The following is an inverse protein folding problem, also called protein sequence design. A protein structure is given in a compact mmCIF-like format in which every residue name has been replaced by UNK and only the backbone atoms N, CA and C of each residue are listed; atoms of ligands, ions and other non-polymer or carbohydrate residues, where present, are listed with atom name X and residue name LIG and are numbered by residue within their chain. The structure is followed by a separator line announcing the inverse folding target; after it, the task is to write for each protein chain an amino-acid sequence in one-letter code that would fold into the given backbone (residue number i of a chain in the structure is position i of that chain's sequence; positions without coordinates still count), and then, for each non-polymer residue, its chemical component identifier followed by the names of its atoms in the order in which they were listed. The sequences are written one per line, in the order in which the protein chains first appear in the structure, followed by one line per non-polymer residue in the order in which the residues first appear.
data_IF_469604655237
#
_entry.id   IF_469604655237
#
_cell.length_a   1.000
_cell.length_b   1.000
_cell.length_c   1.000
_cell.angle_alpha   90.00
_cell.angle_beta   90.00
_cell.angle_gamma   90.00
#
_symmetry.space_group_name_H-M   'P 1'
#
loop_
_entity.id
_entity.type
_entity.pdbx_description
1 polymer ?
#
# COMPACT_ATOMS: atom_id res chain seq x y z
N UNK A 1 -36.63 26.02 -1.10
CA UNK A 1 -36.24 24.90 -1.26
C UNK A 1 -35.05 24.65 -1.19
N UNK A 2 -34.64 24.05 0.16
CA UNK A 2 -33.33 24.00 0.93
C UNK A 2 -32.55 22.64 -0.25
N UNK A 3 -31.54 22.69 -0.70
CA UNK A 3 -30.70 21.65 -1.46
C UNK A 3 -29.96 20.92 -0.31
N UNK A 4 -30.24 20.19 0.23
CA UNK A 4 -29.08 19.11 1.13
C UNK A 4 -27.81 19.25 0.37
N UNK A 5 -27.28 19.54 -0.10
CA UNK A 5 -25.90 19.34 -0.55
C UNK A 5 -25.51 18.12 0.51
N UNK A 6 -25.94 16.80 0.14
CA UNK A 6 -24.99 15.84 0.32
C UNK A 6 -23.64 15.72 0.36
N UNK A 7 -22.82 16.25 1.23
CA UNK A 7 -21.20 15.94 1.14
C UNK A 7 -20.87 14.43 0.82
N UNK A 8 -20.95 14.51 -0.77
CA UNK A 8 -19.75 13.07 -0.99
C UNK A 8 -18.46 13.76 -0.56
N UNK A 9 -18.79 12.58 0.86
CA UNK A 9 -17.40 12.47 1.13
C UNK A 9 -16.67 11.36 -0.09
N UNK A 10 -16.15 11.84 -0.92
CA UNK A 10 -15.05 10.96 -1.87
C UNK A 10 -13.88 10.15 -1.14
N UNK A 11 -14.37 9.02 -0.42
CA UNK A 11 -13.34 8.08 0.48
C UNK A 11 -12.21 8.33 -0.77
N UNK A 12 -11.32 8.93 -0.35
CA UNK A 12 -9.86 8.45 -1.53
C UNK A 12 -9.41 7.50 -1.13
N UNK A 13 -9.90 6.36 -1.52
CA UNK A 13 -9.21 4.95 -1.48
C UNK A 13 -7.44 4.82 -2.15
N UNK A 14 -6.66 5.31 -1.26
CA UNK A 14 -5.47 5.60 -1.14
C UNK A 14 -4.84 4.00 -1.06
N UNK A 15 -4.11 3.91 -1.91
CA UNK A 15 -3.42 2.69 -2.35
C UNK A 15 -3.38 2.48 -4.25
N UNK A 16 -2.69 1.51 -4.77
CA UNK A 16 -2.52 0.81 -5.34
C UNK A 16 -3.38 0.14 -6.06
N UNK A 17 -3.27 -1.26 -5.20
CA UNK A 17 -4.35 -2.28 -5.33
C UNK A 17 -4.63 -2.63 -3.77
N UNK A 18 -4.80 -2.71 -2.98
CA UNK A 18 -5.67 -2.62 -1.68
C UNK A 18 -5.51 -1.29 -1.20
N UNK A 19 -6.77 -1.34 -0.54
CA UNK A 19 -7.09 0.08 0.55
C UNK A 19 -5.69 0.18 1.43
N UNK A 20 -6.10 1.52 2.19
CA UNK A 20 -4.51 1.28 2.99
C UNK A 20 -5.68 0.61 4.42
N UNK A 21 -3.95 -0.29 4.84
CA UNK A 21 -4.80 -1.52 5.52
C UNK A 21 -5.07 -0.76 7.39
N UNK A 22 -4.64 0.01 7.11
CA UNK A 22 -4.93 1.06 8.46
C UNK A 22 -5.79 1.19 9.21
N UNK A 23 -6.97 1.85 7.63
CA UNK A 23 -7.33 2.93 7.47
C UNK A 23 -8.64 2.14 7.34
N UNK A 24 -8.51 1.06 6.62
CA UNK A 24 -9.63 -0.14 6.39
C UNK A 24 -9.80 -0.78 7.03
N UNK A 25 -8.84 -1.76 8.24
CA UNK A 25 -8.64 -2.26 9.57
C UNK A 25 -9.64 -1.35 10.27
N UNK A 26 -9.39 0.19 10.61
CA UNK A 26 -9.89 0.94 11.91
C UNK A 26 -11.50 1.10 11.70
N UNK A 27 -11.83 1.09 9.71
CA UNK A 27 -13.68 0.50 9.94
C UNK A 27 -14.26 -0.66 10.31
N UNK A 28 -12.95 -1.82 10.03
CA UNK A 28 -14.14 -3.02 9.95
C UNK A 28 -14.03 -3.51 11.55
N UNK A 29 -12.99 -3.27 12.62
CA UNK A 29 -12.61 -2.73 13.26
C UNK A 29 -13.72 -2.39 14.56
N UNK A 30 -14.11 -1.41 13.52
CA UNK A 30 -14.49 -0.28 14.67
C UNK A 30 -13.68 0.52 15.71
N UNK A 31 -12.90 0.55 15.20
CA UNK A 31 -11.61 1.22 16.23
C UNK A 31 -11.17 2.51 15.49
N UNK A 32 -11.77 3.91 15.72
CA UNK A 32 -11.50 4.70 14.88
C UNK A 32 -9.82 5.21 15.08
N UNK A 33 -9.22 5.07 16.30
CA UNK A 33 -8.13 5.52 16.66
C UNK A 33 -7.09 5.24 15.52
N UNK A 34 -7.36 4.18 15.38
CA UNK A 34 -6.91 3.61 14.35
C UNK A 34 -6.21 3.78 12.93
N UNK A 35 -7.11 5.36 12.66
CA UNK A 35 -7.10 5.91 11.53
C UNK A 35 -6.07 6.68 11.46
N UNK A 36 -5.41 6.79 12.42
CA UNK A 36 -4.09 8.09 12.52
C UNK A 36 -3.03 7.29 11.84
N UNK A 37 -2.54 8.22 10.77
CA UNK A 37 -1.74 8.08 9.57
C UNK A 37 -0.36 8.61 9.85
N UNK A 38 1.12 8.62 8.72
CA UNK A 38 2.07 8.99 8.91
C UNK A 38 1.58 10.87 8.75
N UNK A 39 0.53 11.11 8.58
CA UNK A 39 0.41 12.63 8.06
C UNK A 39 0.01 12.95 9.56
N UNK A 40 -0.30 12.39 10.29
CA UNK A 40 -0.57 12.61 11.97
C UNK A 40 0.32 13.00 12.83
N UNK A 41 0.92 11.74 12.72
CA UNK A 41 2.66 10.97 13.41
C UNK A 41 3.68 10.93 12.26
N UNK A 42 4.64 11.87 12.01
CA UNK A 42 5.55 11.39 10.67
C UNK A 42 6.29 10.31 11.14
N UNK A 43 6.95 10.41 12.57
CA UNK A 43 7.81 9.82 13.20
C UNK A 43 6.77 7.91 13.37
N UNK A 44 7.10 6.99 12.05
CA UNK A 44 7.11 6.02 11.89
C UNK A 44 6.84 4.96 13.22
N UNK A 45 8.04 5.01 13.99
CA UNK A 45 8.23 4.22 15.21
C UNK A 45 7.57 4.83 16.08
N UNK A 46 6.95 6.05 16.53
CA UNK A 46 6.29 5.94 17.52
C UNK A 46 4.67 5.55 17.02
N UNK A 47 3.87 6.05 15.82
CA UNK A 47 3.33 5.40 15.21
C UNK A 47 2.80 4.19 15.06
N UNK A 48 4.03 3.03 14.87
CA UNK A 48 3.56 1.71 15.00
C UNK A 48 3.69 1.54 16.62
N UNK A 49 4.62 1.86 18.05
CA UNK A 49 4.28 1.52 18.64
C UNK A 49 2.94 2.28 19.39
N UNK A 50 2.73 3.60 19.19
CA UNK A 50 1.29 3.77 19.45
C UNK A 50 -0.03 2.83 19.03
N UNK A 51 0.11 2.57 17.71
CA UNK A 51 -1.13 0.98 17.17
C UNK A 51 -1.08 -0.12 17.97
N UNK A 52 0.70 -0.68 18.33
CA UNK A 52 0.07 -1.31 19.12
C UNK A 52 -0.14 -1.73 20.64
N UNK A 53 -0.02 -0.63 20.92
CA UNK A 53 -1.02 -0.53 22.43
C UNK A 53 -2.52 -0.50 22.08
N UNK A 54 -2.44 0.62 20.87
CA UNK A 54 -3.85 0.76 20.71
C UNK A 54 -4.85 -1.07 20.86
N UNK A 55 -4.26 -2.02 19.61
CA UNK A 55 -4.51 -3.26 19.65
C UNK A 55 -4.67 -3.69 20.84
N UNK A 56 -3.62 -3.51 21.31
CA UNK A 56 -2.82 -4.73 23.22
C UNK A 56 -4.60 -4.10 23.66
N UNK A 57 -5.12 -3.12 23.98
CA UNK A 57 -5.89 -2.25 25.06
C UNK A 57 -7.42 -3.21 24.73
N UNK A 58 -7.32 -3.18 23.01
CA UNK A 58 -8.81 -3.96 22.89
C UNK A 58 -8.90 -5.22 22.33
N UNK A 59 -7.49 -5.90 23.46
CA UNK A 59 -7.44 -7.19 23.44
C UNK A 59 -7.22 -7.94 22.36
N UNK A 60 -6.82 -7.13 20.81
CA UNK A 60 -6.33 -7.74 19.72
C UNK A 60 -5.04 -8.21 19.42
N UNK A 61 -4.87 -9.69 19.24
CA UNK A 61 -4.22 -10.39 18.76
C UNK A 61 -3.97 -10.65 17.28
N UNK A 62 -3.09 -11.00 16.40
CA UNK A 62 -2.58 -11.59 15.23
C UNK A 62 -4.20 -12.25 14.17
N UNK A 63 -4.40 -13.29 15.24
CA UNK A 63 -5.39 -14.14 14.55
C UNK A 63 -6.93 -12.68 14.12
N UNK A 64 -7.06 -12.22 15.58
CA UNK A 64 -8.80 -11.23 14.80
C UNK A 64 -7.76 -10.33 13.72
N UNK A 65 -6.72 -9.85 14.05
CA UNK A 65 -6.49 -8.63 13.01
C UNK A 65 -6.59 -9.09 11.61
N UNK A 66 -6.08 -10.58 11.60
CA UNK A 66 -6.24 -11.46 9.86
C UNK A 66 -7.44 -11.56 9.68
N UNK A 67 -8.44 -11.79 10.63
CA UNK A 67 -9.81 -12.00 10.40
C UNK A 67 -10.30 -11.14 9.91
N UNK A 68 -10.22 -9.69 10.47
CA UNK A 68 -10.94 -8.58 10.09
C UNK A 68 -10.12 -8.04 8.90
N UNK A 69 -8.68 -8.10 8.56
CA UNK A 69 -8.42 -7.85 7.14
C UNK A 69 -8.82 -8.96 5.94
N UNK A 70 -8.63 -9.97 6.59
CA UNK A 70 -9.77 -10.72 5.27
C UNK A 70 -11.09 -10.62 5.13
N UNK A 71 -12.32 -9.73 5.40
CA UNK A 71 -13.32 -9.35 5.38
C UNK A 71 -12.99 -7.92 4.46
N UNK A 72 -11.55 -7.33 4.46
CA UNK A 72 -11.22 -5.85 3.53
C UNK A 72 -10.89 -7.01 1.85
N UNK A 73 -11.53 -5.87 1.33
CA UNK A 73 -11.76 -6.69 -0.24
C UNK A 73 -10.42 -5.63 -1.31
N UNK A 74 -9.69 -6.58 -2.06
CA UNK A 74 -8.90 -5.35 -2.63
C UNK A 74 -9.69 -4.13 -4.01
N UNK A 75 -9.56 -3.29 -4.22
CA UNK A 75 -9.49 -2.12 -4.94
C UNK A 75 -10.06 -3.00 -6.05
N UNK A 76 -11.44 -2.48 -6.70
CA UNK A 76 -12.42 -3.24 -7.80
C UNK A 76 -11.20 -3.04 -9.22
N UNK A 77 -11.15 -3.81 -9.98
CA UNK A 77 -10.20 -3.88 -11.16
C UNK A 77 -8.91 -4.69 -10.73
N UNK A 78 -8.34 -4.34 -9.45
CA UNK A 78 -7.38 -4.47 -8.60
C UNK A 78 -6.59 -5.70 -9.30
N UNK A 79 -7.37 -6.89 -8.53
CA UNK A 79 -6.68 -8.12 -9.44
C UNK A 79 -6.47 -8.82 -10.97
N UNK A 80 -7.49 -8.24 -11.46
CA UNK A 80 -7.44 -8.38 -13.06
C UNK A 80 -6.26 -7.41 -13.85
N UNK A 81 -6.36 -6.30 -13.14
CA UNK A 81 -4.79 -5.44 -13.73
C UNK A 81 -3.68 -6.08 -12.94
N UNK A 82 -3.44 -6.39 -12.17
CA UNK A 82 -2.17 -7.21 -11.88
C UNK A 82 -2.31 -8.80 -12.49
N UNK A 83 -3.27 -9.64 -12.54
CA UNK A 83 -3.15 -11.10 -13.27
C UNK A 83 -2.48 -10.50 -15.08
N UNK A 84 -3.18 -9.37 -15.97
CA UNK A 84 -2.61 -8.85 -16.69
C UNK A 84 -0.94 -8.83 -16.99
N UNK A 85 -0.93 -7.42 -15.88
CA UNK A 85 0.59 -7.34 -15.63
C UNK A 85 1.56 -8.50 -15.46
N UNK A 86 0.91 -9.82 -14.94
CA UNK A 86 1.49 -11.03 -14.43
C UNK A 86 2.05 -11.77 -15.54
N UNK A 87 1.29 -11.53 -17.03
CA UNK A 87 1.14 -12.01 -18.24
C UNK A 87 2.40 -12.04 -19.41
N UNK A 88 2.82 -10.48 -18.48
CA UNK A 88 4.18 -9.68 -19.72
C UNK A 88 5.06 -9.35 -18.77
N UNK A 89 5.25 -9.13 -17.58
CA UNK A 89 5.97 -8.58 -16.70
C UNK A 89 6.01 -9.25 -15.49
N UNK A 90 7.50 -9.50 -14.97
CA UNK A 90 7.34 -9.71 -13.15
C UNK A 90 6.78 -8.61 -12.75
N UNK A 91 6.26 -8.76 -11.46
CA UNK A 91 5.89 -7.97 -10.91
C UNK A 91 6.20 -8.51 -9.00
N UNK A 92 6.46 -7.28 -8.52
CA UNK A 92 6.80 -7.22 -7.47
C UNK A 92 5.90 -6.05 -6.28
N UNK A 93 5.27 -6.04 -5.68
CA UNK A 93 4.73 -5.28 -4.55
C UNK A 93 6.06 -4.82 -3.77
N UNK A 94 5.70 -3.35 -3.36
CA UNK A 94 6.91 -3.09 -2.38
C UNK A 94 5.85 -2.17 -1.35
N UNK A 95 5.76 -3.01 -0.06
CA UNK A 95 4.82 -1.97 0.82
C UNK A 95 5.34 -2.28 2.05
N UNK A 96 5.09 -0.66 2.74
CA UNK A 96 5.42 -0.53 4.51
C UNK A 96 4.96 -1.48 5.16
N UNK A 97 3.55 -2.23 4.61
CA UNK A 97 2.90 -2.87 5.56
C UNK A 97 3.64 -4.15 5.93
N UNK A 98 3.23 -5.22 7.13
CA UNK A 98 3.50 -6.36 7.13
C UNK A 98 2.99 -7.88 7.17
N UNK A 99 3.82 -9.17 6.67
CA UNK A 99 3.93 -10.07 6.11
C UNK A 99 2.43 -10.58 6.67
N UNK A 100 2.27 -10.72 8.15
CA UNK A 100 1.17 -11.07 8.69
C UNK A 100 -0.33 -10.60 8.14
N UNK A 101 -0.37 -9.06 7.69
CA UNK A 101 -1.56 -8.33 7.62
C UNK A 101 -1.70 -8.30 6.43
N UNK A 102 -0.88 -8.10 5.42
CA UNK A 102 -0.63 -8.47 3.84
C UNK A 102 -1.65 -9.81 3.61
N UNK A 103 -1.10 -10.57 4.19
CA UNK A 103 -1.40 -12.57 3.81
C UNK A 103 -2.62 -12.79 3.34
N UNK A 104 -3.83 -12.16 3.83
CA UNK A 104 -5.00 -12.39 3.98
C UNK A 104 -5.91 -11.75 2.38
N UNK A 105 -5.02 -10.77 1.97
CA UNK A 105 -5.24 -9.63 1.15
C UNK A 105 -4.11 -10.28 -0.54
N UNK A 106 -3.21 -10.46 0.13
CA UNK A 106 -1.94 -11.29 -0.94
C UNK A 106 -2.85 -12.69 -1.65
N UNK A 107 -3.62 -13.36 -0.62
CA UNK A 107 -4.35 -14.57 -0.91
C UNK A 107 -5.70 -14.15 -2.20
N UNK A 108 -5.66 -13.35 -2.26
CA UNK A 108 -7.48 -12.88 -2.52
C UNK A 108 -6.68 -12.00 -3.95
N UNK A 109 -5.41 -11.30 -4.13
CA UNK A 109 -4.99 -11.09 -5.47
C UNK A 109 -3.71 -11.93 -5.61
N UNK A 110 -4.21 -13.61 -5.69
CA UNK A 110 -3.37 -14.90 -6.38
C UNK A 110 -2.21 -15.03 -5.96
N UNK A 111 -1.31 -14.66 -4.95
CA UNK A 111 -0.51 -14.50 -3.85
C UNK A 111 0.86 -13.90 -5.23
N UNK A 112 0.99 -12.62 -5.40
CA UNK A 112 1.77 -11.76 -5.63
C UNK A 112 2.72 -11.62 -4.93
N UNK A 113 4.46 -11.55 -5.17
CA UNK A 113 5.58 -11.29 -5.25
C UNK A 113 5.17 -9.96 -4.13
N UNK A 114 5.56 -9.96 -2.79
CA UNK A 114 5.69 -8.94 -2.25
C UNK A 114 6.77 -8.88 -0.85
N UNK A 115 7.15 -7.47 -1.00
CA UNK A 115 8.39 -7.01 0.03
C UNK A 115 7.88 -6.25 0.77
N UNK A 116 7.65 -6.43 1.81
CA UNK A 116 7.57 -6.12 3.13
C UNK A 116 7.68 -6.15 4.34
N UNK A 117 7.39 -5.63 5.64
CA UNK A 117 8.01 -5.46 6.77
C UNK A 117 7.53 -6.93 7.60
N UNK A 118 8.03 -7.13 8.70
CA UNK A 118 7.50 -8.48 9.40
C UNK A 118 6.58 -7.82 10.98
N UNK A 119 5.96 -8.58 11.43
CA UNK A 119 5.17 -8.22 12.82
C UNK A 119 5.94 -9.63 13.77
N UNK A 120 6.50 -9.03 14.92
CA UNK A 120 6.87 -9.85 15.79
C UNK A 120 5.92 -9.99 17.04
N UNK A 121 6.03 -11.61 16.89
CA UNK A 121 4.31 -12.20 17.62
C UNK A 121 4.44 -13.21 18.36
N UNK A 122 4.21 -13.08 19.60
CA UNK A 122 4.45 -13.98 20.82
C UNK A 122 3.53 -15.70 20.12
N UNK A 123 3.97 -16.50 20.92
CA UNK A 123 3.43 -17.86 21.23
C UNK A 123 1.91 -17.79 21.35
N UNK A 124 1.53 -17.28 21.78
CA UNK A 124 -0.32 -16.70 22.23
C UNK A 124 -0.88 -16.00 21.29
N UNK A 125 -0.34 -15.34 19.94
CA UNK A 125 -0.76 -14.25 19.24
C UNK A 125 -0.45 -12.53 19.39
N UNK A 126 -0.43 -12.42 21.02
CA UNK A 126 0.04 -11.15 21.39
C UNK A 126 1.76 -10.80 20.15
N UNK A 127 0.86 -9.66 19.66
CA UNK A 127 1.89 -8.74 18.54
C UNK A 127 2.98 -7.79 19.62
N UNK A 128 3.87 -8.20 19.84
CA UNK A 128 5.25 -7.89 20.54
C UNK A 128 5.96 -6.51 20.00
N UNK A 129 5.99 -6.29 18.57
CA UNK A 129 6.72 -5.47 18.11
C UNK A 129 6.67 -5.57 16.71
N UNK A 130 7.54 -4.76 15.53
CA UNK A 130 7.98 -5.18 14.63
C UNK A 130 9.19 -4.80 14.24
N UNK A 131 9.82 -5.37 12.89
CA UNK A 131 10.98 -5.45 12.20
C UNK A 131 10.71 -5.12 11.14
N UNK A 132 11.33 -4.10 10.47
CA UNK A 132 11.71 -3.14 9.12
C UNK A 132 12.62 -3.74 8.09
N UNK A 133 12.36 -4.30 7.29
CA UNK A 133 12.76 -4.65 6.43
C UNK A 133 14.30 -3.89 5.84
N UNK A 134 14.34 -3.29 5.55
CA UNK A 134 15.34 -1.94 5.10
C UNK A 134 14.70 -0.79 5.16
N UNK A 135 16.16 0.48 5.54
CA UNK A 135 15.87 2.00 5.42
C UNK A 135 15.05 1.99 3.86
N UNK A 136 14.41 2.96 3.76
CA UNK A 136 14.17 3.40 2.42
C UNK A 136 13.51 2.71 1.52
N UNK A 137 12.55 1.51 1.85
CA UNK A 137 12.43 0.24 1.20
C UNK A 137 12.14 0.00 0.15
N UNK A 138 11.30 1.14 -0.30
CA UNK A 138 11.12 1.10 -1.74
C UNK A 138 12.14 1.47 -2.67
N UNK A 139 12.70 2.37 -2.18
CA UNK A 139 13.73 3.09 -3.56
C UNK A 139 15.18 1.77 -3.43
N UNK A 140 15.85 1.79 -2.60
CA UNK A 140 16.51 0.38 -1.99
C UNK A 140 16.26 -0.95 -3.11
N UNK A 141 14.65 -1.39 -2.65
CA UNK A 141 14.47 -2.32 -3.77
C UNK A 141 14.55 -2.69 -5.03
N UNK A 142 14.25 -1.30 -5.37
CA UNK A 142 14.48 -0.56 -6.79
C UNK A 142 16.01 -0.89 -7.52
N UNK A 143 16.89 -0.13 -6.85
CA UNK A 143 18.56 -0.42 -6.59
C UNK A 143 18.90 -1.51 -7.00
N UNK A 144 18.49 -2.13 -5.54
CA UNK A 144 19.03 -3.49 -5.59
C UNK A 144 18.61 -4.52 -6.77
N UNK A 145 17.34 -4.96 -7.59
CA UNK A 145 17.29 -5.14 -8.91
C UNK A 145 17.87 -4.24 -9.95
N UNK A 146 18.05 -3.35 -9.79
CA UNK A 146 18.29 -2.58 -11.01
C UNK A 146 20.27 -2.98 -11.22
N UNK A 147 20.96 -3.32 -9.30
CA UNK A 147 22.04 -4.00 -9.68
C UNK A 147 22.55 -5.54 -10.01
N UNK A 148 21.32 -5.76 -10.05
CA UNK A 148 21.25 -7.27 -10.86
C UNK A 148 20.88 -7.65 -11.89
N UNK A 149 20.93 -6.40 -12.98
CA UNK A 149 20.75 -6.23 -14.29
C UNK A 149 19.05 -6.10 -14.59
N UNK A 150 18.34 -5.86 -13.42
CA UNK A 150 16.54 -5.65 -13.72
C UNK A 150 16.43 -4.07 -15.00
N UNK A 151 15.95 -3.40 -15.77
CA UNK A 151 15.25 -2.54 -15.93
C UNK A 151 13.94 -2.35 -15.46
N UNK A 152 13.87 -1.28 -14.62
CA UNK A 152 11.98 -1.49 -13.58
C UNK A 152 11.60 0.02 -13.85
N UNK A 153 10.43 -0.34 -13.90
CA UNK A 153 8.91 0.57 -13.71
C UNK A 153 8.22 0.44 -12.87
N UNK A 154 8.05 1.38 -12.16
CA UNK A 154 7.38 1.98 -10.65
C UNK A 154 6.45 2.70 -10.88
N UNK A 155 5.59 2.50 -10.62
CA UNK A 155 4.33 3.11 -9.57
C UNK A 155 3.83 3.16 -8.11
N UNK A 156 3.36 4.44 -7.84
CA UNK A 156 2.86 4.80 -6.55
C UNK A 156 1.75 5.65 -6.81
N UNK A 157 1.43 6.04 -5.13
CA UNK A 157 0.29 7.06 -4.80
C UNK A 157 0.59 8.01 -4.11
N UNK A 158 1.64 7.80 -3.64
CA UNK A 158 2.14 8.71 -2.48
C UNK A 158 3.50 9.22 -2.30
N UNK A 159 4.05 9.58 -1.41
CA UNK A 159 5.38 10.41 -1.27
C UNK A 159 6.33 9.40 -1.10
N UNK A 160 6.03 8.67 -0.36
CA UNK A 160 7.00 7.18 -0.03
C UNK A 160 7.47 6.69 -1.05
N UNK A 161 6.50 6.79 -2.38
CA UNK A 161 6.77 6.10 -3.56
C UNK A 161 7.77 6.75 -4.16
N UNK A 162 7.54 7.87 -4.01
CA UNK A 162 8.50 8.87 -5.02
C UNK A 162 10.29 8.51 -5.42
N UNK A 163 10.82 8.32 -4.70
CA UNK A 163 12.19 7.46 -4.86
C UNK A 163 12.03 6.43 -5.39
N UNK A 164 11.31 5.63 -5.41
CA UNK A 164 10.93 4.18 -6.24
C UNK A 164 10.71 5.22 -7.66
N UNK A 165 9.97 5.38 -7.76
CA UNK A 165 9.29 5.92 -8.89
C UNK A 165 10.63 6.85 -9.74
N UNK A 166 10.91 7.79 -9.24
CA UNK A 166 11.94 8.65 -10.05
C UNK A 166 13.27 7.75 -10.01
N UNK A 167 13.95 6.78 -9.81
CA UNK A 167 14.80 5.98 -9.94
C UNK A 167 14.87 5.07 -10.79
N UNK A 168 13.43 4.80 -11.56
CA UNK A 168 12.88 3.77 -12.73
C UNK A 168 13.46 4.12 -13.97
N UNK A 169 13.10 3.01 -14.93
CA UNK A 169 13.21 3.43 -16.22
C UNK A 169 12.65 4.33 -16.92
N UNK A 170 11.09 4.16 -16.30
CA UNK A 170 9.74 4.55 -15.95
C UNK A 170 9.23 4.97 -14.93
N UNK A 171 8.35 5.71 -14.83
CA UNK A 171 7.99 5.89 -13.42
C UNK A 171 6.43 6.56 -13.54
N UNK A 172 5.30 5.81 -12.97
CA UNK A 172 4.53 6.54 -12.82
C UNK A 172 3.63 6.63 -11.63
N UNK A 173 2.95 8.04 -11.50
CA UNK A 173 1.65 8.20 -10.42
C UNK A 173 0.36 7.62 -10.70
N UNK A 174 -0.20 7.12 -9.72
CA UNK A 174 -1.34 6.48 -10.20
C UNK A 174 -2.56 6.98 -8.72
N UNK A 175 -3.24 7.49 -9.06
CA UNK A 175 -4.43 7.70 -8.30
C UNK A 175 -3.13 8.66 -6.93
N UNK A 176 -2.45 9.28 -7.36
CA UNK A 176 -1.99 10.23 -6.42
C UNK A 176 -2.79 11.62 -5.80
N UNK A 177 -2.40 12.39 -5.02
CA UNK A 177 -3.48 13.37 -5.12
C UNK A 177 -2.85 14.31 -5.61
N UNK A 178 -3.69 15.76 -5.94
CA UNK A 178 -3.57 16.58 -6.50
C UNK A 178 -2.25 17.42 -6.13
N UNK A 179 -1.71 17.21 -4.74
CA UNK A 179 -1.02 18.06 -4.20
C UNK A 179 0.64 17.40 -5.10
N UNK A 180 0.82 16.44 -4.71
CA UNK A 180 1.52 15.22 -5.64
C UNK A 180 1.76 15.72 -7.16
N UNK A 181 0.99 15.65 -7.65
CA UNK A 181 0.71 15.58 -9.60
C UNK A 181 0.99 17.38 -9.63
N UNK A 182 0.57 18.02 -9.20
CA UNK A 182 1.13 19.72 -9.11
C UNK A 182 2.84 19.95 -8.59
N UNK A 183 3.14 19.00 -7.25
CA UNK A 183 4.65 18.93 -6.96
C UNK A 183 5.60 18.31 -7.78
N UNK A 184 5.06 17.48 -8.76
CA UNK A 184 5.95 16.32 -9.47
C UNK A 184 4.94 16.32 -11.21
N UNK A 185 5.49 17.46 -11.75
CA UNK A 185 4.48 17.65 -13.01
C UNK A 185 5.22 16.82 -14.20
N UNK A 186 6.79 16.82 -13.77
CA UNK A 186 7.23 15.84 -14.76
C UNK A 186 7.10 14.45 -14.98
N UNK A 187 6.17 13.85 -13.46
CA UNK A 187 5.26 12.50 -13.46
C UNK A 187 4.58 12.15 -14.03
N UNK A 188 4.40 11.53 -15.18
CA UNK A 188 2.70 11.10 -15.69
C UNK A 188 1.95 10.53 -14.75
N UNK A 189 0.69 10.93 -14.42
CA UNK A 189 -0.36 10.49 -13.56
C UNK A 189 -1.72 9.68 -13.87
N UNK A 190 -2.17 9.00 -13.82
CA UNK A 190 -3.07 7.77 -14.21
C UNK A 190 -3.78 7.84 -12.98
N UNK A 191 -4.95 7.44 -13.15
CA UNK A 191 -6.53 7.10 -12.36
C UNK A 191 -7.28 5.71 -12.69
N UNK A 192 -6.63 5.39 -13.81
CA UNK A 192 -7.85 3.82 -14.17
C UNK A 192 -6.04 2.83 -14.19
N UNK A 193 -6.99 1.59 -14.47
CA UNK A 193 -5.95 0.51 -14.31
C UNK A 193 -5.35 0.07 -15.96
N UNK A 194 -6.71 0.87 -16.66
CA UNK A 194 -6.34 0.62 -18.18
C UNK A 194 -5.49 1.55 -18.45
N UNK A 195 -5.08 2.86 -18.56
CA UNK A 195 -4.74 3.78 -18.68
C UNK A 195 -3.05 3.67 -17.96
N UNK A 196 -3.16 3.12 -16.85
CA UNK A 196 -1.32 2.56 -16.33
C UNK A 196 -1.07 1.89 -17.00
N UNK A 197 -1.88 0.31 -17.00
CA UNK A 197 -1.40 -1.14 -18.12
C UNK A 197 -0.92 -0.18 -19.36
N UNK A 198 -1.79 0.62 -19.99
CA UNK A 198 -0.97 1.27 -21.67
C UNK A 198 0.08 1.95 -21.06
N UNK A 199 0.22 2.58 -20.46
CA UNK A 199 1.42 3.03 -20.39
C UNK A 199 2.81 2.38 -19.65
N UNK A 200 2.71 0.75 -18.95
CA UNK A 200 3.13 0.47 -18.56
C UNK A 200 3.69 -0.06 -19.80
N UNK A 201 3.03 -1.41 -20.97
CA UNK A 201 2.97 -1.57 -21.86
C UNK A 201 3.68 -0.90 -23.06
N UNK A 202 3.42 0.68 -23.00
CA UNK A 202 4.07 1.54 -23.71
C UNK A 202 5.58 1.49 -23.54
N UNK A 203 5.98 1.43 -22.10
CA UNK A 203 7.05 1.93 -21.32
C UNK A 203 8.32 0.68 -21.45
N UNK A 204 7.98 -0.08 -21.41
CA UNK A 204 8.46 -1.64 -22.19
C UNK A 204 8.92 -2.01 -23.70
N UNK A 205 8.21 -1.30 -24.61
CA UNK A 205 8.46 -1.44 -26.19
C UNK A 205 7.54 -2.09 -26.47
#
# INVERSE_FOLDING_TARGET
VRSSAASDVYKRQEGVLVPEIWVAFAEASKIPELKKTTRDEPDYDKLMRWRLSVLKEHGLGLKEIQETIASIDPLPGAKEFLDELRSFAQVIIISDTFTQFASPLMKKLGWPTIFCNSLEVAPDGEITGFKMRCEKSKYTTVKALQSIGYDTIASGDSHNDLGMIEASKAGFLFKSTDQIKADHPELPAYETYDELLAAIKKALG
#
